data_IF_193249445745
#
_entry.id   IF_193249445745
#
_cell.length_a   1.000
_cell.length_b   1.000
_cell.length_c   1.000
_cell.angle_alpha   90.00
_cell.angle_beta   90.00
_cell.angle_gamma   90.00
#
_symmetry.space_group_name_H-M   'P 1'
#
loop_
_entity.id
_entity.type
_entity.pdbx_description
1 polymer ?
#
# COMPACT_ATOMS: atom_id res chain seq x y z
N UNK A 1 8.81 -23.17 5.95
CA UNK A 1 7.37 -23.45 4.85
C UNK A 1 7.08 -25.18 4.94
N UNK A 2 5.70 -25.00 4.74
CA UNK A 2 5.16 -26.43 4.38
C UNK A 2 4.63 -26.38 3.05
N UNK A 3 5.03 -27.77 2.49
CA UNK A 3 4.85 -28.08 1.35
C UNK A 3 3.31 -28.59 1.43
N UNK A 4 2.05 -27.80 0.66
CA UNK A 4 0.72 -28.33 0.66
C UNK A 4 0.52 -28.82 -0.49
N UNK A 5 -0.44 -29.81 -1.17
CA UNK A 5 -1.08 -30.03 -2.50
C UNK A 5 -2.34 -29.59 -1.72
N UNK A 6 -3.21 -28.62 -3.00
CA UNK A 6 -4.62 -28.45 -3.15
C UNK A 6 -4.82 -28.53 -4.34
N UNK A 7 -6.68 -28.78 -4.47
CA UNK A 7 -7.14 -29.01 -5.19
C UNK A 7 -7.62 -27.69 -6.32
N UNK A 8 -7.25 -27.45 -7.39
CA UNK A 8 -7.83 -26.19 -8.28
C UNK A 8 -8.41 -26.52 -9.34
N UNK A 9 -9.90 -25.81 -9.67
CA UNK A 9 -10.21 -25.89 -11.04
C UNK A 9 -9.86 -25.52 -11.65
N UNK A 10 -10.08 -25.82 -13.49
CA UNK A 10 -9.47 -25.36 -14.51
C UNK A 10 -9.49 -23.43 -14.52
N UNK A 11 -10.66 -22.95 -14.84
CA UNK A 11 -10.84 -21.61 -14.31
C UNK A 11 -10.08 -20.94 -12.82
N UNK A 12 -9.86 -21.54 -11.91
CA UNK A 12 -9.42 -21.26 -10.61
C UNK A 12 -7.66 -21.14 -11.30
N UNK A 13 -7.20 -22.22 -11.73
CA UNK A 13 -5.98 -22.19 -12.27
C UNK A 13 -5.29 -21.58 -13.40
N UNK A 14 -6.44 -21.16 -14.27
CA UNK A 14 -5.94 -20.57 -15.19
C UNK A 14 -5.99 -18.57 -15.08
N UNK A 15 -6.85 -18.52 -13.66
CA UNK A 15 -6.79 -16.72 -13.22
C UNK A 15 -5.62 -16.27 -12.50
N UNK A 16 -5.12 -17.61 -11.70
CA UNK A 16 -3.97 -17.45 -11.24
C UNK A 16 -2.82 -17.15 -12.04
N UNK A 17 -2.41 -18.22 -13.01
CA UNK A 17 -1.32 -17.97 -14.04
C UNK A 17 -1.69 -16.61 -14.84
N UNK A 18 -3.19 -16.25 -15.16
CA UNK A 18 -3.12 -14.80 -15.44
C UNK A 18 -2.26 -13.65 -14.61
N UNK A 19 -2.76 -13.58 -13.16
CA UNK A 19 -1.90 -12.44 -12.17
C UNK A 19 -1.29 -12.50 -11.78
N UNK A 20 -0.48 -14.35 -11.87
CA UNK A 20 0.53 -13.91 -11.52
C UNK A 20 1.78 -13.20 -12.36
N UNK A 21 1.21 -14.12 -13.70
CA UNK A 21 2.14 -13.47 -14.75
C UNK A 21 1.92 -11.48 -15.25
N UNK A 22 0.27 -10.86 -14.77
CA UNK A 22 0.54 -9.53 -14.78
C UNK A 22 1.34 -8.99 -13.26
N UNK A 23 1.18 -9.65 -12.35
CA UNK A 23 1.94 -9.41 -10.98
C UNK A 23 3.53 -9.17 -11.34
N UNK A 24 3.91 -10.55 -11.97
CA UNK A 24 5.28 -10.54 -12.51
C UNK A 24 5.93 -11.19 -10.69
N UNK A 25 4.87 -12.00 -9.77
CA UNK A 25 4.71 -13.27 -8.40
C UNK A 25 4.47 -13.95 -9.51
N UNK A 26 5.49 -15.33 -8.33
CA UNK A 26 5.04 -16.62 -8.17
C UNK A 26 3.66 -16.94 -8.14
N UNK A 27 3.51 -17.85 -8.28
CA UNK A 27 1.65 -18.65 -8.11
C UNK A 27 1.34 -18.83 -6.73
N UNK A 28 2.99 -19.76 -6.45
CA UNK A 28 2.68 -19.81 -4.90
C UNK A 28 2.61 -18.36 -3.68
N UNK A 29 3.48 -17.48 -4.61
CA UNK A 29 3.42 -16.29 -3.62
C UNK A 29 1.66 -15.57 -3.43
N UNK A 30 1.09 -15.70 -5.06
CA UNK A 30 -0.26 -15.26 -5.25
C UNK A 30 -1.16 -15.92 -3.79
N UNK A 31 -0.78 -16.94 -4.14
CA UNK A 31 -1.81 -17.69 -2.82
C UNK A 31 -1.33 -17.39 -1.47
N UNK A 32 -0.01 -17.58 -0.88
CA UNK A 32 -0.08 -17.43 0.35
C UNK A 32 -0.65 -15.73 0.49
N UNK A 33 -0.07 -14.94 -0.18
CA UNK A 33 -0.76 -13.47 -0.24
C UNK A 33 -2.30 -13.60 0.10
N UNK A 34 -3.19 -14.14 -0.82
CA UNK A 34 -4.30 -14.41 -0.22
C UNK A 34 -4.70 -15.14 0.82
N UNK A 35 -4.81 -15.82 0.89
CA UNK A 35 -4.37 -16.69 2.19
C UNK A 35 -4.22 -15.83 3.29
N UNK A 36 -3.33 -15.31 3.66
CA UNK A 36 -2.70 -13.70 4.55
C UNK A 36 -4.02 -13.34 4.70
N UNK A 37 -4.44 -12.66 3.44
CA UNK A 37 -5.51 -11.65 3.35
C UNK A 37 -6.65 -11.94 3.89
N UNK A 38 -7.21 -12.77 3.70
CA UNK A 38 -8.23 -13.69 4.01
C UNK A 38 -8.08 -14.03 5.38
N UNK A 39 -7.42 -14.82 5.59
CA UNK A 39 -7.23 -15.32 6.92
C UNK A 39 -6.36 -14.96 8.14
N UNK A 40 -5.21 -14.07 8.04
CA UNK A 40 -4.33 -13.79 9.07
C UNK A 40 -5.11 -12.47 9.89
N UNK A 41 -5.97 -12.16 9.14
CA UNK A 41 -7.25 -10.85 9.87
C UNK A 41 -5.51 -9.66 9.67
N UNK A 42 -6.57 -8.60 9.37
CA UNK A 42 -5.42 -7.32 9.97
C UNK A 42 -5.98 -7.24 11.17
N UNK A 43 -4.57 -7.66 12.28
CA UNK A 43 -4.88 -7.58 13.83
C UNK A 43 -4.57 -5.73 13.45
N UNK A 44 -5.63 -5.80 14.92
CA UNK A 44 -5.76 -4.47 14.97
C UNK A 44 -4.00 -3.89 15.40
N UNK A 45 -3.68 -4.48 15.90
CA UNK A 45 -2.03 -4.83 16.31
C UNK A 45 -1.19 -4.52 14.97
N UNK A 46 -1.70 -5.35 13.95
CA UNK A 46 -0.80 -4.67 12.64
C UNK A 46 -0.68 -3.71 12.33
N UNK A 47 -1.84 -3.18 12.25
CA UNK A 47 -2.36 -1.55 11.71
C UNK A 47 -1.62 -0.61 12.29
N UNK A 48 -1.75 -0.82 13.92
CA UNK A 48 -1.34 0.33 14.90
C UNK A 48 0.12 0.18 14.71
N UNK A 49 0.99 -0.70 14.99
CA UNK A 49 2.20 -1.38 14.52
C UNK A 49 2.73 -0.39 13.70
N UNK A 50 2.30 -0.70 12.33
CA UNK A 50 2.33 0.55 10.84
C UNK A 50 2.39 1.94 11.09
N UNK A 51 1.31 2.12 12.18
CA UNK A 51 0.86 3.58 12.16
C UNK A 51 1.89 4.07 13.30
N UNK A 52 2.46 3.57 14.14
CA UNK A 52 3.81 3.64 15.23
C UNK A 52 4.90 3.76 14.12
N UNK A 53 5.14 2.84 13.06
CA UNK A 53 6.68 2.77 12.60
C UNK A 53 6.20 3.81 12.07
N UNK A 54 5.46 4.37 10.91
CA UNK A 54 5.21 5.66 10.29
C UNK A 54 4.88 7.16 11.23
N UNK A 55 4.70 7.07 12.43
CA UNK A 55 4.87 8.09 13.38
C UNK A 55 6.05 8.70 13.20
N UNK A 56 6.24 10.14 13.13
CA UNK A 56 7.46 10.46 13.05
C UNK A 56 8.44 10.75 12.11
N UNK A 57 8.36 9.84 11.09
CA UNK A 57 9.56 9.89 9.86
C UNK A 57 9.63 11.34 9.64
N UNK A 58 8.55 12.87 9.74
CA UNK A 58 8.78 14.03 9.38
C UNK A 58 9.53 14.66 10.21
N UNK A 59 9.31 13.70 11.49
CA UNK A 59 9.79 14.73 12.62
C UNK A 59 11.38 15.50 13.02
N UNK A 60 12.14 14.81 11.75
CA UNK A 60 13.44 15.38 12.18
C UNK A 60 13.69 15.78 10.73
N UNK A 61 12.79 15.63 9.42
CA UNK A 61 13.08 16.56 8.33
C UNK A 61 13.22 18.25 8.51
N UNK A 62 14.50 18.83 8.63
CA UNK A 62 14.90 20.03 8.53
C UNK A 62 14.96 20.98 7.11
N UNK A 63 14.33 20.13 5.47
CA UNK A 63 14.30 20.78 4.70
C UNK A 63 13.20 21.13 4.34
N UNK A 64 11.64 21.26 5.17
CA UNK A 64 10.45 21.65 4.97
C UNK A 64 10.09 22.58 5.65
N UNK A 65 11.11 23.53 6.20
CA UNK A 65 11.18 24.45 7.14
C UNK A 65 10.00 24.75 8.47
N UNK A 66 9.19 26.00 8.62
CA UNK A 66 8.45 25.64 9.83
C UNK A 66 7.41 24.92 9.24
N UNK A 67 6.59 24.23 9.91
CA UNK A 67 5.10 23.16 10.01
C UNK A 67 4.51 23.74 9.61
N UNK A 68 3.97 25.42 10.26
CA UNK A 68 2.62 26.02 10.20
C UNK A 68 2.85 26.83 8.90
N UNK A 69 3.99 26.98 8.50
CA UNK A 69 4.44 27.63 6.70
C UNK A 69 4.07 26.80 5.83
N UNK A 70 4.82 25.70 5.88
CA UNK A 70 4.38 24.78 5.15
C UNK A 70 3.10 24.10 4.51
N UNK A 71 2.46 23.71 6.01
CA UNK A 71 0.92 23.52 5.78
C UNK A 71 0.21 24.70 5.26
N UNK A 72 0.65 26.26 5.40
CA UNK A 72 0.03 26.99 5.25
C UNK A 72 -0.54 27.33 3.62
N UNK A 73 1.28 26.53 2.75
CA UNK A 73 1.89 27.26 1.56
C UNK A 73 0.79 26.07 0.69
N UNK A 74 0.39 24.60 1.29
CA UNK A 74 -0.32 23.27 0.79
C UNK A 74 -1.44 23.38 1.40
N UNK A 75 -2.25 24.38 1.95
CA UNK A 75 -3.14 24.98 1.98
C UNK A 75 -4.27 25.46 1.36
N UNK A 76 -3.09 26.74 0.92
CA UNK A 76 -3.38 27.77 -0.22
C UNK A 76 -3.61 27.25 -1.29
N UNK A 77 -5.25 27.09 -2.02
CA UNK A 77 -5.67 27.14 -3.12
C UNK A 77 -5.08 27.83 -4.44
N UNK A 78 -3.97 27.90 -4.90
CA UNK A 78 -3.01 28.41 -6.09
C UNK A 78 -4.10 27.66 -7.11
N UNK A 79 -5.22 27.36 -6.94
CA UNK A 79 -5.69 27.57 -8.55
C UNK A 79 -5.92 28.19 -9.21
N UNK A 80 -6.83 29.10 -8.47
CA UNK A 80 -7.17 30.59 -8.87
C UNK A 80 -6.30 31.46 -9.96
N UNK A 81 -4.91 31.07 -8.86
CA UNK A 81 -4.12 32.04 -9.78
C UNK A 81 -3.10 31.57 -11.27
N UNK A 82 -3.24 29.77 -11.17
CA UNK A 82 -3.13 29.57 -12.16
C UNK A 82 -3.81 29.90 -13.55
N UNK A 83 -5.49 30.61 -13.18
CA UNK A 83 -6.28 30.91 -14.27
C UNK A 83 -5.98 32.49 -14.48
N UNK A 84 -5.34 33.19 -13.73
CA UNK A 84 -5.36 34.78 -13.82
C UNK A 84 -4.05 34.95 -14.71
N UNK A 85 -2.95 33.68 -15.24
CA UNK A 85 -2.25 34.15 -16.21
C UNK A 85 -2.04 33.55 -17.80
N UNK A 86 -3.54 33.89 -18.22
CA UNK A 86 -3.87 33.94 -19.53
C UNK A 86 -4.40 35.10 -20.24
#
# INVERSE_FOLDING_TARGET
>A
MKRTQIYLSNNEWQLLQMLSRKRQVTMAQLIRDAVDKVYAGKSAESFLDALNAAAGIWKNRRDLGNTEDYLGNLREDRRLERFSRR
#
